data_IF_347349376245
#
_entry.id   IF_347349376245
#
_cell.length_a   1.000
_cell.length_b   1.000
_cell.length_c   1.000
_cell.angle_alpha   90.00
_cell.angle_beta   90.00
_cell.angle_gamma   90.00
#
_symmetry.space_group_name_H-M   'P 1'
#
loop_
_entity.id
_entity.type
_entity.pdbx_description
1 polymer ?
#
# COMPACT_ATOMS: atom_id res chain seq x y z
N UNK A 1 2.03 -15.41 -21.97
CA UNK A 1 3.13 -15.08 -21.30
C UNK A 1 3.92 -16.78 -21.52
N UNK A 2 4.69 -16.77 -22.49
CA UNK A 2 5.39 -18.39 -22.69
C UNK A 2 6.15 -18.10 -21.16
N UNK A 3 6.27 -19.72 -20.99
CA UNK A 3 7.23 -20.21 -20.04
C UNK A 3 8.42 -20.03 -19.52
N UNK A 4 8.35 -18.85 -18.95
CA UNK A 4 9.43 -17.77 -18.29
C UNK A 4 10.46 -19.22 -17.79
N UNK A 5 11.35 -19.56 -17.94
CA UNK A 5 11.93 -20.67 -17.29
C UNK A 5 13.23 -20.29 -16.13
N UNK A 6 12.95 -20.25 -14.86
CA UNK A 6 13.55 -19.56 -13.64
C UNK A 6 14.61 -20.41 -13.31
N UNK A 7 16.13 -19.41 -13.09
CA UNK A 7 17.24 -20.70 -12.61
C UNK A 7 16.66 -20.87 -11.32
N UNK A 8 15.81 -21.62 -10.90
CA UNK A 8 15.54 -21.91 -9.63
C UNK A 8 16.80 -22.45 -8.85
N UNK A 9 17.50 -23.52 -8.63
CA UNK A 9 18.82 -23.58 -8.32
C UNK A 9 19.73 -22.28 -7.81
N UNK A 10 19.81 -21.36 -8.86
CA UNK A 10 20.56 -20.39 -8.07
C UNK A 10 19.43 -19.21 -7.53
N UNK A 11 18.46 -18.94 -7.53
CA UNK A 11 17.88 -18.56 -6.96
C UNK A 11 17.88 -18.61 -5.69
N UNK A 12 17.49 -19.90 -5.35
CA UNK A 12 17.50 -20.67 -3.78
C UNK A 12 18.71 -20.35 -3.62
N UNK A 13 19.71 -20.33 -4.03
CA UNK A 13 21.84 -19.96 -3.46
C UNK A 13 21.52 -18.57 -3.26
N UNK A 14 21.19 -17.74 -3.92
CA UNK A 14 21.09 -16.51 -3.87
C UNK A 14 20.40 -16.15 -2.83
N UNK A 15 19.29 -16.18 -2.74
CA UNK A 15 18.31 -16.03 -1.65
C UNK A 15 18.76 -16.84 -0.18
N UNK A 16 19.80 -17.72 -0.25
CA UNK A 16 20.22 -18.17 1.34
C UNK A 16 21.71 -17.30 1.66
N UNK A 17 22.49 -16.56 0.37
CA UNK A 17 23.24 -15.94 0.63
C UNK A 17 22.49 -14.60 0.81
N UNK A 18 21.80 -14.02 0.62
CA UNK A 18 21.46 -12.77 0.40
C UNK A 18 20.72 -12.54 1.93
N UNK A 19 20.02 -13.51 2.90
CA UNK A 19 19.51 -13.40 4.08
C UNK A 19 19.79 -14.60 5.24
N UNK A 20 20.18 -14.16 5.82
CA UNK A 20 21.36 -14.63 6.47
C UNK A 20 20.35 -15.61 7.90
N UNK A 21 18.80 -15.43 7.72
CA UNK A 21 17.96 -15.99 8.47
C UNK A 21 17.46 -17.06 7.75
N UNK A 22 17.26 -17.26 6.21
CA UNK A 22 17.08 -18.08 5.06
C UNK A 22 16.97 -19.32 5.62
N UNK A 23 16.63 -20.25 6.30
CA UNK A 23 16.93 -21.58 6.54
C UNK A 23 16.67 -22.72 4.69
N UNK A 24 16.93 -23.98 4.48
CA UNK A 24 16.60 -24.71 3.59
C UNK A 24 14.92 -25.06 3.09
N UNK A 25 14.29 -25.10 4.53
CA UNK A 25 13.01 -25.17 4.41
C UNK A 25 12.21 -23.89 4.31
N UNK A 26 12.33 -23.00 5.02
CA UNK A 26 11.77 -22.06 4.59
C UNK A 26 11.78 -21.11 3.27
N UNK A 27 13.06 -21.35 2.62
CA UNK A 27 12.86 -21.37 1.91
C UNK A 27 12.30 -21.82 0.56
N UNK A 28 12.23 -23.38 0.60
CA UNK A 28 11.30 -24.07 -0.24
C UNK A 28 10.28 -24.12 -0.19
N UNK A 29 9.70 -23.83 1.15
CA UNK A 29 8.25 -23.15 1.42
C UNK A 29 7.97 -21.90 0.91
N UNK A 30 8.49 -21.10 0.75
CA UNK A 30 7.83 -19.50 0.22
C UNK A 30 8.60 -19.42 -0.78
N UNK A 31 9.54 -20.41 -1.19
CA UNK A 31 10.10 -20.48 -3.12
C UNK A 31 8.91 -19.81 -4.18
N UNK A 32 7.56 -20.38 -3.59
CA UNK A 32 6.74 -20.20 -4.82
C UNK A 32 5.94 -18.68 -4.90
N UNK A 33 6.07 -18.23 -3.99
CA UNK A 33 5.81 -17.05 -3.73
C UNK A 33 7.09 -15.58 -3.57
N UNK A 34 8.16 -16.08 -3.61
CA UNK A 34 9.41 -15.07 -3.63
C UNK A 34 9.51 -15.22 -5.27
N UNK A 35 9.38 -16.91 -5.87
CA UNK A 35 9.42 -16.91 -7.79
C UNK A 35 8.30 -15.61 -7.96
N UNK A 36 6.80 -15.58 -7.53
CA UNK A 36 5.76 -15.26 -8.11
C UNK A 36 6.22 -13.53 -7.63
N UNK A 37 6.76 -12.78 -6.84
CA UNK A 37 7.18 -11.48 -6.74
C UNK A 37 8.50 -11.35 -7.43
N UNK A 38 9.50 -12.09 -7.77
CA UNK A 38 10.23 -11.61 -9.24
C UNK A 38 9.29 -11.66 -10.53
N UNK A 39 8.62 -12.55 -10.38
CA UNK A 39 7.94 -12.40 -12.20
C UNK A 39 7.24 -11.21 -11.48
N UNK A 40 6.40 -10.61 -10.72
CA UNK A 40 5.88 -9.21 -10.57
C UNK A 40 6.67 -8.43 -10.59
N UNK A 41 7.68 -8.32 -10.54
CA UNK A 41 8.93 -7.49 -10.92
C UNK A 41 9.42 -7.02 -12.23
N UNK A 42 9.43 -8.68 -12.74
CA UNK A 42 10.22 -8.68 -14.22
C UNK A 42 8.96 -7.77 -15.09
N UNK A 43 7.56 -8.09 -14.73
CA UNK A 43 6.57 -7.64 -15.58
C UNK A 43 6.40 -6.17 -15.16
N UNK A 44 6.75 -5.23 -14.36
CA UNK A 44 6.43 -4.23 -13.53
C UNK A 44 7.86 -3.61 -14.35
N UNK A 45 8.99 -3.88 -14.67
CA UNK A 45 10.08 -3.54 -15.54
C UNK A 45 9.79 -3.66 -16.78
N UNK A 46 9.19 -4.70 -17.25
CA UNK A 46 9.13 -4.58 -19.05
C UNK A 46 7.82 -4.03 -19.04
N UNK A 47 6.96 -3.60 -18.21
CA UNK A 47 5.69 -2.68 -18.46
C UNK A 47 6.22 -1.46 -18.60
N UNK A 48 7.37 -0.93 -17.37
CA UNK A 48 8.30 0.15 -17.74
C UNK A 48 9.16 0.82 -18.96
N UNK A 49 9.71 -0.43 -19.45
CA UNK A 49 10.35 -0.09 -20.42
C UNK A 49 9.89 -0.28 -21.76
N UNK A 50 9.10 -0.88 -21.99
CA UNK A 50 8.24 -1.01 -22.91
C UNK A 50 7.34 -0.09 -23.38
N UNK A 51 6.71 0.13 -22.36
CA UNK A 51 5.82 1.60 -22.56
C UNK A 51 6.22 2.77 -22.59
N UNK A 52 7.63 3.34 -22.21
CA UNK A 52 8.77 4.57 -21.97
C UNK A 52 7.87 5.06 -20.71
N UNK A 53 7.48 4.62 -19.88
CA UNK A 53 6.95 4.88 -18.70
C UNK A 53 8.20 6.23 -17.14
N UNK A 54 7.80 6.97 -17.80
CA UNK A 54 8.71 8.21 -17.72
C UNK A 54 8.33 8.64 -16.21
N UNK A 55 9.03 9.03 -15.32
CA UNK A 55 8.59 9.63 -14.06
C UNK A 55 9.62 11.36 -14.15
N UNK A 56 8.67 12.41 -13.80
CA UNK A 56 9.24 13.11 -13.96
C UNK A 56 9.65 14.17 -13.00
N UNK A 57 10.29 15.05 -12.18
CA UNK A 57 10.44 16.04 -10.89
C UNK A 57 9.16 15.88 -10.51
N UNK A 58 8.25 16.92 -11.25
CA UNK A 58 7.15 17.35 -11.05
C UNK A 58 6.12 16.17 -10.70
N UNK A 59 6.46 15.32 -11.26
CA UNK A 59 5.87 14.14 -10.72
C UNK A 59 5.13 13.58 -9.10
N UNK A 60 6.75 13.35 -8.52
CA UNK A 60 7.54 13.65 -7.28
C UNK A 60 6.95 14.14 -6.57
N UNK A 61 7.17 15.55 -6.85
CA UNK A 61 6.52 16.83 -6.33
C UNK A 61 5.21 16.80 -5.68
N UNK A 62 4.45 16.99 -7.33
CA UNK A 62 2.73 16.74 -6.76
C UNK A 62 2.68 15.47 -5.94
N UNK A 63 3.02 13.94 -6.01
CA UNK A 63 3.11 13.27 -4.73
C UNK A 63 3.55 13.25 -3.31
N UNK A 64 4.18 13.99 -3.12
CA UNK A 64 5.22 14.55 -1.65
C UNK A 64 3.97 15.38 -1.28
N UNK A 65 3.48 16.48 -2.16
CA UNK A 65 2.31 17.64 -2.07
C UNK A 65 0.92 17.14 -1.81
N UNK A 66 0.55 15.39 -2.35
CA UNK A 66 -0.88 14.62 -2.12
C UNK A 66 -0.48 13.97 -0.16
N UNK A 67 0.65 13.27 -0.19
CA UNK A 67 1.03 12.86 1.00
C UNK A 67 1.13 13.60 1.88
N UNK A 68 2.02 14.80 2.22
CA UNK A 68 2.15 15.73 2.93
C UNK A 68 0.29 16.27 3.40
N UNK A 69 -0.23 16.86 2.47
CA UNK A 69 -1.77 16.75 2.81
C UNK A 69 -2.43 15.85 3.48
N UNK A 70 -2.21 14.37 3.00
CA UNK A 70 -3.16 13.44 3.34
C UNK A 70 -2.17 13.12 4.75
N UNK A 71 -1.35 13.59 4.97
CA UNK A 71 -0.68 12.97 6.64
C UNK A 71 -1.47 13.94 7.93
N UNK A 72 -1.73 15.54 7.38
CA UNK A 72 -2.24 16.49 7.94
C UNK A 72 -3.88 16.55 8.10
N UNK A 73 -4.20 15.87 6.96
CA UNK A 73 -5.51 16.14 7.26
C UNK A 73 -6.10 14.18 8.01
N UNK A 74 -5.00 13.49 8.38
CA UNK A 74 -5.29 12.31 9.19
C UNK A 74 -5.06 12.34 10.64
N UNK A 75 -4.51 13.88 11.30
CA UNK A 75 -4.34 15.20 11.98
C UNK A 75 -5.32 15.71 12.48
N UNK A 76 -6.22 15.95 11.80
CA UNK A 76 -7.91 16.95 11.59
C UNK A 76 -7.47 18.19 11.23
N UNK A 77 -5.68 18.58 10.59
CA UNK A 77 -5.33 19.63 9.95
C UNK A 77 -5.92 19.88 8.51
N UNK A 78 -6.79 19.60 7.79
CA UNK A 78 -7.54 19.88 6.83
C UNK A 78 -7.32 20.77 5.73
N UNK A 79 -6.99 22.38 6.91
CA UNK A 79 -7.18 23.32 5.94
C UNK A 79 -5.58 24.29 6.36
N UNK A 80 -4.37 23.82 5.74
CA UNK A 80 -3.35 24.33 5.92
C UNK A 80 -3.16 25.15 5.41
N UNK A 81 -1.91 26.15 5.85
CA UNK A 81 -1.57 27.39 4.70
C UNK A 81 -0.82 26.74 4.11
N UNK A 82 -0.26 27.23 3.00
CA UNK A 82 -0.39 26.77 1.67
C UNK A 82 1.41 27.35 1.85
N UNK A 83 1.78 27.76 2.47
CA UNK A 83 3.38 28.22 2.87
C UNK A 83 4.20 26.81 3.74
N UNK A 84 3.43 26.85 4.71
CA UNK A 84 3.82 25.67 5.52
C UNK A 84 3.44 24.40 5.12
N UNK A 85 2.64 23.66 4.13
CA UNK A 85 3.03 22.95 3.46
C UNK A 85 4.05 22.63 2.34
N UNK A 86 4.37 23.84 1.72
CA UNK A 86 5.03 23.94 0.80
C UNK A 86 6.53 23.76 1.48
N UNK A 87 7.41 24.37 2.69
CA UNK A 87 8.37 24.03 3.13
C UNK A 87 8.30 22.95 3.92
N UNK A 88 7.38 22.07 4.22
CA UNK A 88 7.54 20.81 4.49
C UNK A 88 7.46 20.11 3.62
N UNK A 89 6.61 19.79 2.29
CA UNK A 89 7.01 19.16 1.18
C UNK A 89 8.60 19.47 0.80
N UNK A 90 9.16 20.95 0.82
CA UNK A 90 11.02 21.09 0.68
C UNK A 90 11.31 19.76 1.39
N UNK A 91 10.91 19.89 2.46
CA UNK A 91 12.20 19.02 3.36
C UNK A 91 11.91 17.47 3.24
N UNK A 92 10.97 17.29 3.07
CA UNK A 92 10.75 15.92 2.50
C UNK A 92 11.93 15.53 0.88
N UNK A 93 11.40 16.43 -0.04
CA UNK A 93 12.31 16.12 -1.12
C UNK A 93 13.73 16.65 -1.02
N UNK A 94 14.35 16.99 0.27
CA UNK A 94 15.58 17.06 0.88
C UNK A 94 16.34 16.14 1.10
N UNK A 95 15.34 14.98 1.60
CA UNK A 95 15.62 13.67 1.94
C UNK A 95 15.83 12.45 1.18
N UNK A 96 16.68 11.93 0.60
CA UNK A 96 17.06 10.92 -0.20
C UNK A 96 15.93 9.99 0.02
N UNK A 97 15.85 8.77 1.15
CA UNK A 97 14.88 8.04 1.54
C UNK A 97 13.83 8.41 1.16
N UNK A 98 12.99 9.52 1.31
CA UNK A 98 11.69 9.64 1.04
C UNK A 98 11.28 9.77 -0.25
N UNK A 99 12.63 10.73 -0.98
CA UNK A 99 12.49 10.82 -2.64
C UNK A 99 12.46 9.58 -3.28
N UNK A 100 13.45 8.46 -2.64
CA UNK A 100 13.02 7.33 -3.51
C UNK A 100 11.82 7.11 -3.42
N UNK A 101 11.14 6.44 -2.42
CA UNK A 101 10.30 5.95 -1.67
C UNK A 101 9.00 6.60 -2.43
N UNK A 102 8.62 7.84 -2.52
CA UNK A 102 8.53 8.53 -3.62
C UNK A 102 8.30 8.45 -5.12
N UNK A 103 9.49 8.02 -5.31
CA UNK A 103 9.50 8.04 -7.02
C UNK A 103 9.32 6.50 -7.17
N UNK A 104 9.32 5.48 -6.03
CA UNK A 104 8.96 3.96 -5.88
C UNK A 104 7.27 4.12 -6.27
N UNK A 105 6.72 4.79 -6.04
CA UNK A 105 4.79 5.07 -5.80
C UNK A 105 4.63 5.82 -7.01
N UNK A 106 5.29 6.85 -7.29
CA UNK A 106 4.72 7.82 -8.76
C UNK A 106 4.69 6.54 -9.77
N UNK A 107 6.00 5.83 -9.75
CA UNK A 107 5.90 4.57 -10.77
C UNK A 107 5.01 3.76 -10.96
N UNK A 108 4.63 3.38 -9.65
CA UNK A 108 3.53 2.15 -9.33
C UNK A 108 2.26 2.74 -9.67
N UNK A 109 2.05 4.11 -9.18
CA UNK A 109 1.00 4.63 -9.80
C UNK A 109 0.42 4.68 -11.42
N UNK A 110 1.68 5.13 -12.20
CA UNK A 110 1.66 5.31 -13.38
C UNK A 110 1.54 3.64 -14.15
N UNK A 111 1.93 2.76 -13.43
CA UNK A 111 1.99 1.70 -14.31
C UNK A 111 0.44 1.46 -13.73
N UNK A 112 -0.04 1.54 -12.51
CA UNK A 112 -1.79 0.65 -12.45
C UNK A 112 -2.38 1.81 -13.25
N UNK A 113 -2.36 3.29 -13.42
CA UNK A 113 -3.25 3.95 -14.62
C UNK A 113 -3.21 3.34 -15.77
N UNK A 114 -1.87 3.06 -16.34
CA UNK A 114 -1.83 2.22 -17.74
C UNK A 114 -2.11 0.70 -17.99
N UNK A 115 -2.31 -0.04 -16.52
CA UNK A 115 -3.34 -1.19 -16.15
C UNK A 115 -4.64 -1.18 -16.43
N UNK A 116 -5.10 -0.04 -16.20
CA UNK A 116 -6.65 0.31 -16.35
C UNK A 116 -7.16 0.74 -17.80
N UNK A 117 -6.23 1.17 -18.09
CA UNK A 117 -6.73 1.65 -19.30
C UNK A 117 -6.43 0.70 -20.86
N UNK A 118 -5.29 -0.31 -20.31
CA UNK A 118 -5.03 -1.28 -21.07
C UNK A 118 -5.67 -2.71 -20.89
N UNK A 119 -5.99 -3.09 -20.08
CA UNK A 119 -6.66 -4.30 -19.46
C UNK A 119 -8.35 -3.79 -19.27
N UNK A 120 -8.69 -4.72 -20.05
CA UNK A 120 -10.23 -5.06 -19.83
C UNK A 120 -10.81 -5.72 -18.32
N UNK A 121 -10.95 -4.59 -17.31
CA UNK A 121 -11.69 -5.42 -15.95
C UNK A 121 -12.46 -6.36 -16.28
N UNK A 122 -12.71 -7.12 -15.49
CA UNK A 122 -14.07 -8.07 -14.98
C UNK A 122 -14.61 -7.58 -13.90
N UNK A 123 -15.24 -6.85 -14.15
CA UNK A 123 -16.14 -6.04 -13.01
C UNK A 123 -16.99 -7.96 -12.47
N UNK A 124 -16.65 -8.00 -11.21
CA UNK A 124 -17.61 -8.98 -10.68
C UNK A 124 -18.58 -8.32 -9.42
N UNK A 125 -19.52 -8.38 -9.22
CA UNK A 125 -20.21 -7.96 -8.39
C UNK A 125 -20.64 -8.97 -6.85
N UNK A 126 -20.14 -8.87 -6.27
CA UNK A 126 -20.15 -9.84 -5.20
C UNK A 126 -21.05 -9.23 -4.38
N UNK A 127 -22.22 -10.26 -3.10
CA UNK A 127 -22.67 -9.36 -2.48
C UNK A 127 -22.06 -9.24 -1.04
N UNK A 128 -22.56 -8.92 0.05
CA UNK A 128 -22.07 -8.72 1.43
C UNK A 128 -21.60 -10.01 1.83
N UNK A 129 -22.44 -10.70 1.89
CA UNK A 129 -22.27 -12.37 2.28
C UNK A 129 -21.42 -13.22 1.86
N UNK A 130 -21.25 -12.90 0.52
CA UNK A 130 -19.81 -13.39 -0.12
C UNK A 130 -18.67 -13.00 -0.16
N UNK A 131 -18.59 -11.60 0.05
CA UNK A 131 -17.48 -10.75 0.67
C UNK A 131 -16.74 -11.28 1.98
N UNK A 132 -18.51 -11.65 3.01
CA UNK A 132 -17.66 -11.75 4.45
C UNK A 132 -17.36 -13.03 4.49
N UNK A 133 -17.41 -14.05 3.64
CA UNK A 133 -17.11 -15.24 3.66
C UNK A 133 -16.04 -15.53 2.71
N UNK A 134 -15.12 -14.70 2.03
CA UNK A 134 -14.03 -14.88 1.34
C UNK A 134 -13.00 -14.42 2.05
N UNK A 135 -13.22 -13.04 2.57
CA UNK A 135 -12.34 -12.48 4.29
C UNK A 135 -12.36 -13.90 5.48
N UNK A 136 -13.81 -14.20 5.28
CA UNK A 136 -13.61 -15.38 6.72
C UNK A 136 -12.29 -16.36 6.17
N UNK A 137 -12.59 -17.10 4.85
CA UNK A 137 -11.90 -18.57 4.85
C UNK A 137 -10.56 -18.12 4.60
N UNK A 138 -10.17 -16.65 4.02
CA UNK A 138 -8.72 -16.09 4.28
C UNK A 138 -8.16 -15.63 5.67
N UNK A 139 -8.80 -15.38 6.36
CA UNK A 139 -8.89 -15.21 7.91
C UNK A 139 -8.86 -16.75 8.78
N UNK A 140 -9.42 -17.70 8.24
CA UNK A 140 -9.08 -19.10 8.72
C UNK A 140 -7.85 -19.84 8.33
N UNK A 141 -7.46 -19.37 7.14
CA UNK A 141 -5.89 -20.18 6.48
C UNK A 141 -4.78 -19.87 7.69
N UNK A 142 -4.99 -18.86 8.15
CA UNK A 142 -3.93 -17.57 8.92
C UNK A 142 -3.96 -18.13 10.61
N UNK A 143 -5.00 -19.45 11.26
CA UNK A 143 -5.30 -20.00 12.51
C UNK A 143 -4.87 -21.28 12.52
N UNK A 144 -4.73 -21.78 11.17
CA UNK A 144 -3.97 -23.59 11.51
C UNK A 144 -2.26 -23.58 11.57
N UNK A 145 -1.75 -22.85 12.01
CA UNK A 145 -0.21 -22.68 12.00
C UNK A 145 0.43 -22.17 13.40
N UNK A 146 -0.24 -22.07 14.00
CA UNK A 146 -0.17 -21.50 15.82
C UNK A 146 -1.29 -22.12 16.54
N UNK A 147 -1.30 -23.13 16.62
CA UNK A 147 -2.26 -24.52 17.72
C UNK A 147 -1.47 -24.98 18.96
N UNK A 148 -0.69 -23.33 19.28
CA UNK A 148 -0.25 -23.41 20.77
C UNK A 148 0.17 -22.08 21.45
N UNK A 149 -1.49 -21.21 22.07
CA UNK A 149 -0.95 -20.54 23.19
C UNK A 149 -2.67 -19.89 23.56
N UNK A 150 -2.71 -20.44 24.41
CA UNK A 150 -4.05 -19.88 25.43
C UNK A 150 -4.74 -18.41 25.09
N UNK A 151 -6.37 -18.72 25.15
CA UNK A 151 -6.98 -17.48 25.12
C UNK A 151 -6.87 -16.44 26.28
N UNK A 152 -6.65 -15.58 25.78
CA UNK A 152 -6.75 -14.28 26.64
C UNK A 152 -7.92 -13.30 25.94
N UNK A 153 -8.68 -13.39 26.08
CA UNK A 153 -10.69 -12.98 25.32
C UNK A 153 -9.95 -10.96 26.02
N UNK A 154 -9.71 -10.29 25.10
CA UNK A 154 -9.95 -8.98 25.77
C UNK A 154 -11.48 -8.16 24.92
N UNK A 155 -11.89 -8.15 26.01
CA UNK A 155 -13.05 -7.10 25.41
C UNK A 155 -13.15 -5.62 24.63
N UNK A 156 -13.82 -5.93 23.45
CA UNK A 156 -14.02 -4.68 22.76
C UNK A 156 -14.76 -4.10 23.34
N UNK A 157 -14.55 -2.70 23.64
CA UNK A 157 -15.81 -2.07 24.57
C UNK A 157 -16.07 -1.10 23.39
N UNK A 158 -17.21 -1.27 22.74
CA UNK A 158 -17.92 0.03 21.93
C UNK A 158 -17.85 1.33 22.60
N UNK A 159 -17.03 2.21 21.53
CA UNK A 159 -17.07 3.54 21.44
C UNK A 159 -18.65 3.99 20.86
N UNK A 160 -19.59 4.64 21.75
CA UNK A 160 -20.54 5.24 21.53
C UNK A 160 -20.25 6.67 21.16
N UNK A 161 -20.28 6.75 19.57
CA UNK A 161 -20.03 8.28 19.17
C UNK A 161 -21.29 9.02 19.45
N UNK A 162 -21.39 10.25 19.81
CA UNK A 162 -22.86 10.98 20.49
C UNK A 162 -22.40 11.74 19.68
N UNK A 163 -22.97 12.79 18.83
CA UNK A 163 -23.80 13.61 17.98
C UNK A 163 -23.55 14.57 18.65
N UNK A 164 -22.74 15.33 19.00
CA UNK A 164 -22.78 16.93 19.73
C UNK A 164 -23.33 18.08 18.34
N UNK A 165 -24.28 18.54 18.17
CA UNK A 165 -24.78 19.47 17.24
C UNK A 165 -24.06 20.86 18.03
N UNK A 166 -23.31 21.50 17.68
CA UNK A 166 -23.13 22.93 18.18
C UNK A 166 -23.83 23.78 17.43
N UNK A 167 -24.52 24.98 17.79
CA UNK A 167 -25.74 25.61 17.50
C UNK A 167 -24.92 26.96 16.57
N UNK A 168 -26.16 27.50 16.17
CA UNK A 168 -25.76 28.63 15.10
C UNK A 168 -26.23 29.84 16.48
N UNK A 169 -24.82 30.40 16.00
CA UNK A 169 -25.20 32.04 16.78
C UNK A 169 -25.19 32.97 15.53
N UNK A 170 -26.57 33.06 15.55
CA UNK A 170 -27.04 34.85 14.50
C UNK A 170 -27.44 35.74 15.03
N UNK A 171 -27.06 36.68 15.50
CA UNK A 171 -26.84 37.97 15.94
C UNK A 171 -28.69 38.63 16.14
N UNK A 172 -29.06 39.15 17.03
CA UNK A 172 -29.84 40.16 16.84
C UNK A 172 -29.81 41.09 18.55
N UNK A 173 -29.33 41.97 18.81
CA UNK A 173 -30.17 43.27 18.97
C UNK A 173 -30.71 43.11 20.77
N UNK A 174 -30.86 44.72 21.09
CA UNK A 174 -31.39 45.35 22.56
C UNK A 174 -31.34 45.17 23.71
N UNK A 175 -30.84 45.38 24.67
CA UNK A 175 -30.49 47.02 24.92
C UNK A 175 -29.97 47.03 25.97
#
# INVERSE_FOLDING_TARGET
>A
MGDVEFPEEFLKKWLKLTNENATDELIEKDFPNILNDIKYQLAKEKIIKDNDIKTEPSDVQELATQVAQSQFAQYGMSNLPVDMLKDYVKRMLENEETVNGLFARVVENKIAAWLKENITLDIKEITSEEFSKIIAEENQAVKNDNDDTDAAEEDVQEVDIEEEKETKEEDKAEE
#
